data_IF_847344738645
#
_entry.id   IF_847344738645
#
_cell.length_a   1.000
_cell.length_b   1.000
_cell.length_c   1.000
_cell.angle_alpha   90.00
_cell.angle_beta   90.00
_cell.angle_gamma   90.00
#
_symmetry.space_group_name_H-M   'P 1'
#
loop_
_entity.id
_entity.type
_entity.pdbx_description
1 polymer ?
#
# COMPACT_ATOMS: atom_id res chain seq x y z
N UNK A 1 -10.02 25.26 8.38
CA UNK A 1 -9.23 23.58 8.33
C UNK A 1 -8.25 23.31 9.58
N UNK A 2 -8.19 22.82 10.63
CA UNK A 2 -7.47 22.46 10.94
C UNK A 2 -6.51 21.26 10.31
N UNK A 3 -5.57 21.24 9.59
CA UNK A 3 -4.68 20.37 8.87
C UNK A 3 -4.42 19.56 9.56
N UNK A 4 -4.85 18.49 10.19
CA UNK A 4 -4.16 17.36 10.79
C UNK A 4 -2.77 17.25 10.46
N UNK A 5 -1.47 17.15 10.98
CA UNK A 5 -0.22 17.14 9.92
C UNK A 5 -0.15 15.44 10.66
N UNK A 6 -0.10 15.12 9.06
CA UNK A 6 0.52 13.31 9.20
C UNK A 6 2.13 13.76 9.37
N UNK A 7 2.73 12.59 10.15
CA UNK A 7 3.59 12.59 10.58
C UNK A 7 4.87 12.46 9.57
N UNK A 8 5.70 12.96 9.05
CA UNK A 8 6.54 12.71 7.63
C UNK A 8 7.09 11.61 7.17
N UNK A 9 7.08 10.61 8.30
CA UNK A 9 7.04 9.11 7.57
C UNK A 9 5.55 8.27 7.00
N UNK A 10 4.61 8.95 7.39
CA UNK A 10 3.62 8.55 6.89
C UNK A 10 3.32 9.13 5.35
N UNK A 11 3.70 10.67 5.43
CA UNK A 11 3.69 11.05 3.98
C UNK A 11 3.90 10.81 2.77
N UNK A 12 5.41 10.72 3.41
CA UNK A 12 6.71 9.64 2.61
C UNK A 12 5.84 8.06 2.06
N UNK A 13 5.09 7.21 3.07
CA UNK A 13 4.80 6.23 2.65
C UNK A 13 3.60 6.48 1.49
N UNK A 14 3.01 7.22 2.35
CA UNK A 14 1.34 7.62 0.95
C UNK A 14 2.07 7.85 -0.26
N UNK A 15 3.16 8.95 -0.08
CA UNK A 15 3.60 9.72 -1.72
C UNK A 15 3.95 8.55 -2.44
N UNK A 16 5.01 7.68 -1.70
CA UNK A 16 5.68 6.21 -2.52
C UNK A 16 4.57 5.55 -2.99
N UNK A 17 3.66 4.88 -1.80
CA UNK A 17 2.36 4.20 -2.71
C UNK A 17 1.44 5.01 -3.41
N UNK A 18 1.60 6.08 -3.96
CA UNK A 18 0.97 7.06 -4.93
C UNK A 18 1.52 7.39 -6.42
N UNK A 19 2.91 6.95 -6.23
CA UNK A 19 3.65 6.71 -7.28
C UNK A 19 3.59 4.96 -7.59
N UNK A 20 3.76 4.42 -6.92
CA UNK A 20 3.92 2.77 -7.14
C UNK A 20 1.99 2.40 -7.70
N UNK A 21 1.31 2.73 -7.19
CA UNK A 21 0.03 3.04 -7.82
C UNK A 21 -0.59 3.46 -9.19
N UNK A 22 0.04 4.54 -9.16
CA UNK A 22 0.30 5.55 -10.19
C UNK A 22 1.16 4.64 -11.80
N UNK A 23 2.34 3.84 -10.94
CA UNK A 23 2.88 3.18 -12.26
C UNK A 23 2.52 1.44 -12.70
N UNK A 24 1.60 1.08 -11.55
CA UNK A 24 0.97 0.03 -11.95
C UNK A 24 -0.04 0.44 -12.85
N UNK A 25 -0.94 1.48 -12.82
CA UNK A 25 -2.21 1.62 -13.88
C UNK A 25 -1.14 1.90 -15.24
N UNK A 26 0.00 2.99 -15.21
CA UNK A 26 0.00 2.88 -16.16
C UNK A 26 0.95 1.51 -17.07
N UNK A 27 1.11 0.93 -16.33
CA UNK A 27 2.10 -0.59 -16.62
C UNK A 27 0.86 -1.43 -17.27
N UNK A 28 -0.11 -1.60 -16.40
CA UNK A 28 -1.46 -2.03 -16.88
C UNK A 28 -2.30 -1.52 -18.46
N UNK A 29 -2.37 -0.51 -18.97
CA UNK A 29 -2.60 0.18 -19.76
C UNK A 29 -1.28 0.13 -20.84
N UNK A 30 0.11 -0.11 -20.67
CA UNK A 30 1.13 -0.63 -21.99
C UNK A 30 0.88 -1.93 -22.02
N UNK A 31 0.85 -2.92 -21.15
CA UNK A 31 1.22 -4.57 -21.04
C UNK A 31 -0.26 -4.94 -21.24
N UNK A 32 -1.27 -4.43 -21.68
CA UNK A 32 -3.08 -5.27 -21.19
C UNK A 32 -3.33 -6.01 -20.10
N UNK A 33 -2.52 -5.84 -19.33
CA UNK A 33 -2.41 -6.74 -18.13
C UNK A 33 -3.85 -6.21 -17.11
N UNK A 34 -4.69 -7.08 -16.94
CA UNK A 34 -6.02 -6.84 -16.53
C UNK A 34 -5.77 -6.62 -14.82
N UNK A 35 -5.01 -7.07 -14.38
CA UNK A 35 -4.92 -7.16 -12.64
C UNK A 35 -4.01 -6.08 -12.25
N UNK A 36 -2.99 -5.87 -13.24
CA UNK A 36 -1.86 -4.56 -13.00
C UNK A 36 -2.56 -3.68 -12.82
N UNK A 37 -3.72 -2.99 -13.75
CA UNK A 37 -4.31 -2.13 -13.65
C UNK A 37 -5.59 -1.87 -12.40
N UNK A 38 -6.50 -2.67 -12.54
CA UNK A 38 -7.26 -3.16 -11.03
C UNK A 38 -6.45 -2.76 -10.09
N UNK A 39 -5.07 -3.54 -9.87
CA UNK A 39 -4.21 -3.08 -8.00
C UNK A 39 -3.65 -2.01 -8.45
N UNK A 40 -3.52 -1.16 -9.47
CA UNK A 40 -2.94 0.22 -9.45
C UNK A 40 -4.17 1.54 -9.24
N UNK A 41 -5.47 1.39 -9.67
CA UNK A 41 -6.87 1.66 -9.12
C UNK A 41 -7.18 1.41 -8.09
N UNK A 42 -7.10 -0.01 -7.22
CA UNK A 42 -7.83 0.03 -5.77
C UNK A 42 -6.05 0.86 -4.90
N UNK A 43 -5.24 0.76 -5.27
CA UNK A 43 -4.12 1.44 -4.57
C UNK A 43 -4.17 2.89 -4.49
N UNK A 44 -4.57 4.07 -5.54
CA UNK A 44 -5.07 4.65 -5.97
C UNK A 44 -6.10 5.27 -4.83
N UNK A 45 -7.44 4.63 -4.98
CA UNK A 45 -8.34 4.86 -4.25
C UNK A 45 -7.98 4.47 -2.84
N UNK A 46 -7.71 3.64 -2.33
CA UNK A 46 -7.10 3.63 -1.30
C UNK A 46 -5.78 4.58 -0.57
N UNK A 47 -4.92 4.93 -1.27
CA UNK A 47 -4.29 6.05 -0.98
C UNK A 47 -5.03 7.37 -0.73
N UNK A 48 -5.81 7.42 -1.99
CA UNK A 48 -6.54 8.81 -1.72
C UNK A 48 -7.25 9.01 -0.66
N UNK A 49 -8.10 7.95 -0.25
CA UNK A 49 -9.13 7.71 1.18
C UNK A 49 -8.48 7.72 2.55
N UNK A 50 -6.82 7.13 2.70
CA UNK A 50 -6.24 6.91 3.36
C UNK A 50 -5.73 8.52 3.93
N UNK A 51 -5.74 9.57 3.10
CA UNK A 51 -5.23 10.61 3.03
C UNK A 51 -6.26 11.71 3.67
N UNK A 52 -7.38 11.13 3.22
CA UNK A 52 -8.86 11.80 3.82
C UNK A 52 -9.28 11.01 5.65
N UNK A 53 -8.48 10.23 5.92
CA UNK A 53 -8.40 9.79 7.35
C UNK A 53 -9.33 9.12 7.70
N UNK A 54 -10.09 8.44 6.62
CA UNK A 54 -11.37 7.35 6.70
C UNK A 54 -11.04 6.06 7.45
N UNK A 55 -11.29 5.56 8.53
CA UNK A 55 -11.01 4.22 8.92
C UNK A 55 -11.13 2.94 8.21
N UNK A 56 -11.70 2.85 7.22
CA UNK A 56 -12.00 2.16 6.23
C UNK A 56 -10.83 2.16 5.28
N UNK A 57 -10.10 3.03 4.90
CA UNK A 57 -8.90 3.34 4.43
C UNK A 57 -7.52 2.45 4.74
N UNK A 58 -7.74 2.80 6.03
CA UNK A 58 -6.50 2.18 6.88
C UNK A 58 -6.41 0.03 6.99
N UNK A 59 -7.83 0.14 7.25
CA UNK A 59 -8.17 -1.59 7.30
C UNK A 59 -7.95 -2.02 6.08
N UNK A 60 -7.96 -1.20 4.62
CA UNK A 60 -7.64 -1.29 3.02
C UNK A 60 -6.40 -1.39 2.65
N UNK A 61 -5.97 -0.57 3.20
CA UNK A 61 -4.27 -0.29 3.14
C UNK A 61 -3.85 -1.90 4.02
N UNK A 62 -4.11 -2.01 4.96
CA UNK A 62 -2.93 -3.20 5.50
C UNK A 62 -4.13 -4.79 4.90
N UNK A 63 -5.09 -4.87 4.62
CA UNK A 63 -6.16 -6.08 3.58
C UNK A 63 -4.46 -6.18 2.15
N UNK A 64 -4.58 -4.79 1.58
CA UNK A 64 -3.58 -4.87 0.34
C UNK A 64 -2.48 -5.38 0.81
N UNK A 65 -1.72 -4.40 1.85
CA UNK A 65 -0.36 -4.86 2.02
C UNK A 65 -0.30 -6.75 2.24
N UNK A 66 -1.18 -7.08 3.27
CA UNK A 66 -1.23 -8.77 3.55
C UNK A 66 -1.23 -9.79 2.37
N UNK A 67 -2.14 -9.23 1.32
CA UNK A 67 -2.33 -9.82 -0.32
C UNK A 67 -1.04 -9.62 -1.22
N UNK A 68 -0.20 -8.55 -0.80
CA UNK A 68 1.05 -8.57 -1.57
C UNK A 68 1.69 -9.33 -0.85
N UNK A 69 1.82 -9.38 0.74
CA UNK A 69 2.77 -10.52 0.92
C UNK A 69 2.58 -11.81 0.51
N UNK A 70 1.21 -12.25 0.59
CA UNK A 70 1.13 -13.49 -0.44
C UNK A 70 1.04 -13.84 -1.62
N UNK A 71 1.32 -12.72 -2.52
CA UNK A 71 1.31 -12.62 -3.79
C UNK A 71 3.12 -12.92 -3.91
N UNK A 72 4.11 -12.34 -3.19
CA UNK A 72 5.72 -12.15 -3.19
C UNK A 72 5.65 -13.59 -2.87
N UNK A 73 4.98 -14.20 -1.72
CA UNK A 73 5.18 -15.80 -1.35
C UNK A 73 4.68 -16.61 -2.45
N UNK A 74 3.74 -16.35 -3.31
CA UNK A 74 3.53 -17.40 -4.69
C UNK A 74 4.29 -16.62 -5.68
N UNK A 75 5.09 -16.11 -5.98
CA UNK A 75 5.89 -15.58 -6.94
C UNK A 75 7.38 -16.20 -6.59
N UNK A 76 7.58 -16.25 -5.02
CA UNK A 76 8.56 -16.84 -4.47
C UNK A 76 9.07 -18.50 -5.31
N UNK A 77 7.42 -19.12 -5.22
CA UNK A 77 7.84 -20.58 -5.88
C UNK A 77 7.47 -20.59 -7.25
N UNK A 78 7.47 -19.30 -8.29
CA UNK A 78 6.96 -19.06 -9.64
C UNK A 78 8.91 -19.18 -10.49
N UNK A 79 9.62 -18.65 -9.20
CA UNK A 79 11.68 -18.41 -9.65
C UNK A 79 11.47 -16.84 -9.67
N UNK A 80 11.09 -16.15 -9.33
CA UNK A 80 11.38 -14.72 -8.97
C UNK A 80 12.53 -14.88 -7.99
N UNK A 81 13.68 -13.67 -8.15
CA UNK A 81 14.33 -13.66 -6.83
C UNK A 81 13.87 -13.59 -5.26
N UNK A 82 14.75 -14.59 -4.04
CA UNK A 82 14.47 -14.78 -3.41
C UNK A 82 14.67 -14.08 -2.85
N UNK A 83 15.57 -13.08 -3.07
CA UNK A 83 16.24 -11.76 -1.46
C UNK A 83 15.39 -10.79 -2.14
N UNK A 84 14.20 -10.36 -3.76
CA UNK A 84 13.56 -9.13 -3.62
C UNK A 84 12.44 -9.74 -3.14
N UNK A 85 12.01 -10.88 -3.27
CA UNK A 85 10.74 -11.48 -2.10
C UNK A 85 10.55 -11.17 -1.17
N UNK A 86 11.52 -11.42 -0.26
CA UNK A 86 12.22 -11.24 1.29
C UNK A 86 12.16 -9.64 1.62
N UNK A 87 12.66 -9.13 0.96
CA UNK A 87 13.03 -7.49 1.30
C UNK A 87 11.54 -6.80 1.15
N UNK A 88 10.95 -7.54 0.07
CA UNK A 88 9.51 -6.53 -0.11
C UNK A 88 8.77 -7.05 0.96
N UNK A 89 8.65 -7.89 1.29
CA UNK A 89 7.77 -8.93 2.31
C UNK A 89 8.02 -8.06 3.55
N UNK A 90 9.39 -7.61 4.19
CA UNK A 90 10.10 -7.05 5.27
C UNK A 90 9.47 -5.33 4.81
N UNK A 91 9.89 -5.14 3.99
CA UNK A 91 9.13 -3.60 3.78
C UNK A 91 7.33 -3.57 3.97
N UNK A 92 7.17 -4.83 3.23
CA UNK A 92 5.14 -4.83 3.72
C UNK A 92 4.92 -5.16 4.83
N UNK A 93 5.49 -5.68 5.61
CA UNK A 93 5.65 -6.33 7.29
C UNK A 93 5.53 -4.97 8.01
N UNK A 94 6.59 -4.09 7.47
CA UNK A 94 7.45 -2.93 8.73
C UNK A 94 6.15 -2.06 8.40
N UNK A 95 5.36 -1.52 7.08
CA UNK A 95 4.72 -0.84 6.54
C UNK A 95 3.32 -1.18 7.68
N UNK A 96 3.06 -2.84 7.56
CA UNK A 96 1.60 -2.72 8.49
C UNK A 96 1.98 -2.38 9.98
N UNK A 97 2.67 -2.86 10.39
CA UNK A 97 3.28 -2.97 12.20
C UNK A 97 3.30 -1.57 12.44
N UNK A 98 3.82 -0.74 11.34
CA UNK A 98 3.49 1.00 11.53
C UNK A 98 2.05 1.87 11.49
N UNK A 99 1.40 1.12 10.81
CA UNK A 99 -0.02 1.35 10.33
C UNK A 99 -0.98 0.88 11.55
N UNK A 100 -0.54 -0.31 12.29
CA UNK A 100 -1.51 -1.01 13.08
C UNK A 100 -1.29 -0.53 14.49
N UNK A 101 -0.16 0.78 14.15
CA UNK A 101 -0.32 1.12 15.95
C UNK A 101 -1.16 2.28 16.10
N UNK A 102 -1.06 2.25 17.64
CA UNK A 102 -2.28 2.93 18.38
C UNK A 102 -2.61 4.71 18.07
N UNK A 103 -1.24 5.11 18.34
CA UNK A 103 -1.38 6.73 17.64
C UNK A 103 -1.35 6.78 15.91
N UNK A 104 -1.48 5.83 15.35
CA UNK A 104 -2.19 6.09 14.02
C UNK A 104 -3.52 5.77 14.27
N UNK A 105 -4.00 4.43 14.98
CA UNK A 105 -5.51 4.52 14.97
C UNK A 105 -6.04 5.77 15.45
N UNK A 106 -5.80 6.40 16.42
CA UNK A 106 -6.36 7.87 17.03
C UNK A 106 -6.61 8.69 15.95
N UNK A 107 -5.57 8.67 14.52
CA UNK A 107 -5.55 9.67 13.71
C UNK A 107 -6.75 9.71 13.19
N UNK A 108 -7.62 8.17 13.15
CA UNK A 108 -8.15 8.53 12.50
C UNK A 108 -9.60 8.06 13.16
N UNK A 109 -9.63 7.64 14.17
CA UNK A 109 -10.79 7.85 14.80
C UNK A 109 -11.38 9.12 15.57
N UNK A 110 -10.80 10.02 15.49
CA UNK A 110 -11.18 11.70 15.66
C UNK A 110 -12.08 12.47 14.15
#
# INVERSE_FOLDING_TARGET
>A
MDQKKWPVPALVIIAWGLLVSVAGVVRGIMTPALPDLLSGVIGLVIFYNFFKLKPWARTGLIILLSFNIFALFVFMLVGVPLVYCLVSMLVCAGMIYYFSRPKIRELFNK
#
